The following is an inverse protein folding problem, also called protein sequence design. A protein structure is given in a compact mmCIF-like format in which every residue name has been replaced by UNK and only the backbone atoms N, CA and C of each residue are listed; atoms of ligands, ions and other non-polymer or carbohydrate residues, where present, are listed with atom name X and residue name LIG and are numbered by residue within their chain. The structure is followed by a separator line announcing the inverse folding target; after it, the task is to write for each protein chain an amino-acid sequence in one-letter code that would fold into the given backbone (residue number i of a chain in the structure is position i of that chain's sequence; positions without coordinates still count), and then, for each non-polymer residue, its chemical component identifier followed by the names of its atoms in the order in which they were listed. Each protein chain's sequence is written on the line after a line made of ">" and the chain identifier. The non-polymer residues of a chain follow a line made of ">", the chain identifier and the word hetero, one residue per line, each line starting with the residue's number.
data_IF_822249652209
#
_entry.id   IF_822249652209
#
_cell.length_a   1.000
_cell.length_b   1.000
_cell.length_c   1.000
_cell.angle_alpha   90.00
_cell.angle_beta   90.00
_cell.angle_gamma   90.00
#
_symmetry.space_group_name_H-M   'P 1'
#
loop_
_entity.id
_entity.type
_entity.pdbx_description
1 polymer ?
#
# COMPACT_ATOMS: atom_id res chain seq x y z
N UNK A 1 -7.28 -3.33 12.95
CA UNK A 1 -6.02 -3.00 12.80
C UNK A 1 -6.05 -1.81 11.52
N UNK A 2 -5.66 -0.49 11.80
CA UNK A 2 -5.73 0.46 10.74
C UNK A 2 -4.37 0.85 10.91
N UNK A 3 -3.33 0.72 9.55
CA UNK A 3 -2.32 0.98 9.35
C UNK A 3 -2.10 1.75 7.92
N UNK A 4 -0.90 2.50 7.74
CA UNK A 4 -1.03 2.91 6.48
C UNK A 4 0.78 2.75 6.08
N UNK A 5 0.57 2.43 4.93
CA UNK A 5 1.72 1.58 4.24
C UNK A 5 2.57 2.97 2.84
N UNK A 6 3.27 3.51 3.23
CA UNK A 6 3.98 4.51 2.01
C UNK A 6 5.16 3.58 1.20
N UNK A 7 4.17 4.39 0.05
CA UNK A 7 4.84 3.16 -1.29
C UNK A 7 5.52 4.06 -1.97
N UNK A 8 6.68 3.71 -2.54
CA UNK A 8 7.51 3.95 -3.35
C UNK A 8 7.15 3.04 -4.72
N UNK A 9 7.26 3.45 -5.86
CA UNK A 9 7.01 3.29 -7.33
C UNK A 9 7.94 3.60 -8.21
N UNK A 10 8.23 2.40 -9.18
CA UNK A 10 9.05 3.02 -10.33
C UNK A 10 8.52 4.04 -11.19
N UNK A 11 9.25 4.70 -12.14
CA UNK A 11 8.74 5.51 -12.86
C UNK A 11 7.61 5.21 -13.84
N UNK A 12 6.21 6.26 -14.02
CA UNK A 12 5.83 5.64 -14.93
C UNK A 12 4.57 4.29 -14.37
N UNK A 13 4.88 3.95 -13.15
CA UNK A 13 3.87 2.88 -12.63
C UNK A 13 3.19 3.18 -11.27
N UNK A 14 2.87 5.07 -11.11
CA UNK A 14 1.78 5.08 -9.79
C UNK A 14 0.68 5.27 -10.08
N UNK A 15 0.22 5.41 -11.06
CA UNK A 15 -1.27 5.26 -11.27
C UNK A 15 -1.25 3.98 -11.34
N UNK A 16 -0.93 3.06 -12.34
CA UNK A 16 -1.01 1.47 -12.54
C UNK A 16 -1.54 0.76 -11.17
N UNK A 17 -0.18 1.18 -10.14
CA UNK A 17 -0.02 0.93 -8.80
C UNK A 17 -1.11 1.00 -7.97
N UNK A 18 -1.59 2.41 -8.13
CA UNK A 18 -2.60 2.85 -7.10
C UNK A 18 -4.13 2.31 -7.53
N UNK A 19 -4.51 2.34 -8.94
CA UNK A 19 -5.79 1.56 -9.36
C UNK A 19 -5.61 -0.02 -8.78
N UNK A 20 -4.79 -0.68 -9.04
CA UNK A 20 -4.23 -2.08 -8.39
C UNK A 20 -5.00 -2.28 -6.95
N UNK A 21 -3.87 -1.60 -5.94
CA UNK A 21 -3.99 -1.12 -4.76
C UNK A 21 -5.82 -1.19 -4.21
N UNK A 22 -5.84 0.20 -5.26
CA UNK A 22 -7.69 0.34 -4.43
C UNK A 22 -8.52 -0.42 -4.78
N UNK A 23 -8.19 -2.00 -5.39
CA UNK A 23 -9.06 -2.85 -5.61
C UNK A 23 -9.06 -4.34 -4.77
N UNK A 24 -8.17 -4.08 -3.90
CA UNK A 24 -7.49 -5.01 -2.46
C UNK A 24 -8.54 -4.92 -1.25
N UNK A 25 -9.09 -5.48 -0.73
CA UNK A 25 -10.39 -5.70 0.37
C UNK A 25 -10.05 -5.16 1.42
N UNK A 26 -8.98 -5.13 1.80
CA UNK A 26 -8.90 -4.63 3.34
C UNK A 26 -8.33 -2.79 3.15
N UNK A 27 -8.45 -2.62 1.74
CA UNK A 27 -7.77 -0.93 1.09
C UNK A 27 -8.72 -0.09 1.59
N UNK A 28 -8.80 0.73 2.53
CA UNK A 28 -9.92 1.96 3.11
C UNK A 28 -9.32 2.66 1.89
N UNK A 29 -8.41 3.60 1.51
CA UNK A 29 -7.63 4.68 0.60
C UNK A 29 -6.49 4.46 0.18
N UNK A 30 -6.74 4.89 -0.79
CA UNK A 30 -5.03 5.42 -1.69
C UNK A 30 -4.86 6.87 -1.75
N UNK A 31 -4.06 7.20 -1.78
CA UNK A 31 -3.69 8.19 -2.00
C UNK A 31 -2.24 8.57 -3.04
N UNK A 32 -2.32 9.32 -4.38
CA UNK A 32 -0.87 9.46 -5.05
C UNK A 32 -0.28 10.48 -4.21
N UNK A 33 0.69 10.74 -3.98
CA UNK A 33 1.45 11.50 -3.47
C UNK A 33 2.20 12.12 -4.06
N UNK A 34 3.34 13.61 -3.81
CA UNK A 34 4.43 13.90 -4.36
C UNK A 34 5.61 13.91 -2.75
N UNK A 35 6.60 13.67 -3.12
CA UNK A 35 7.65 13.41 -1.86
C UNK A 35 8.41 12.59 -1.94
N UNK A 36 9.00 12.36 -0.83
CA UNK A 36 10.00 10.72 -0.30
C UNK A 36 9.12 9.39 -1.18
N UNK A 37 7.68 9.71 -1.28
CA UNK A 37 7.00 8.34 -1.47
C UNK A 37 6.27 8.56 -2.74
N UNK A 38 5.71 7.68 -3.35
CA UNK A 38 4.73 8.11 -4.21
C UNK A 38 3.30 8.10 -4.11
N UNK A 39 2.92 7.06 -3.02
CA UNK A 39 1.30 6.76 -2.66
C UNK A 39 1.53 6.45 -1.20
N UNK A 40 0.39 6.91 -0.79
CA UNK A 40 -0.12 5.80 0.74
C UNK A 40 -1.56 5.12 0.94
N UNK A 41 -1.22 4.09 1.10
CA UNK A 41 -2.09 3.26 0.90
C UNK A 41 -2.64 2.97 2.62
N UNK A 42 -3.98 3.39 3.33
CA UNK A 42 -4.45 3.41 4.36
C UNK A 42 -5.38 1.79 3.98
N UNK A 43 -4.85 1.18 5.53
CA UNK A 43 -5.56 -0.28 5.30
C UNK A 43 -6.00 -0.95 6.60
N UNK A 44 -7.31 -1.12 6.89
CA UNK A 44 -7.89 -1.75 8.12
C UNK A 44 -7.87 -3.43 7.91
N UNK A 45 -6.84 -3.77 8.83
CA UNK A 45 -6.46 -5.34 8.68
C UNK A 45 -7.26 -5.72 10.21
N UNK A 46 -7.77 -7.07 10.13
CA UNK A 46 -8.00 -7.62 11.11
C UNK A 46 -7.12 -7.54 12.13
N UNK A 47 -5.80 -8.31 11.84
CA UNK A 47 -5.01 -8.62 12.97
C UNK A 47 -3.25 -8.48 12.32
N UNK A 48 -2.28 -8.44 12.67
CA UNK A 48 -1.15 -8.28 11.98
C UNK A 48 -0.55 -10.02 11.09
N UNK A 49 -1.28 -10.70 11.36
CA UNK A 49 -1.33 -11.45 10.55
C UNK A 49 -1.71 -11.22 9.03
N UNK A 50 -2.75 -10.76 9.28
CA UNK A 50 -3.62 -10.18 8.41
C UNK A 50 -2.66 -9.14 6.96
N UNK A 51 -2.52 -7.93 8.26
CA UNK A 51 -1.70 -7.00 8.19
C UNK A 51 -0.20 -7.48 6.68
N UNK A 52 0.33 -8.31 7.37
CA UNK A 52 1.60 -9.10 6.63
C UNK A 52 0.99 -9.53 5.40
N UNK A 53 -0.09 -10.37 5.50
CA UNK A 53 -0.59 -10.78 4.16
C UNK A 53 -0.70 -9.74 3.01
N UNK A 54 -1.69 -8.67 3.56
CA UNK A 54 -1.64 -7.71 2.70
C UNK A 54 -0.69 -6.75 2.01
N UNK A 55 0.25 -6.82 2.94
CA UNK A 55 1.61 -5.84 2.85
C UNK A 55 2.49 -6.81 1.47
N UNK A 56 2.65 -7.87 2.18
CA UNK A 56 4.21 -8.77 1.54
C UNK A 56 3.07 -9.71 0.25
N UNK A 57 1.96 -10.09 0.09
CA UNK A 57 1.51 -11.27 -0.36
C UNK A 57 0.55 -10.28 -1.42
N UNK A 58 0.52 -8.90 -1.11
CA UNK A 58 -0.72 -8.60 -1.86
C UNK A 58 0.07 -7.15 -2.75
N UNK A 59 0.58 -6.52 -1.86
CA UNK A 59 1.02 -4.78 -2.39
C UNK A 59 2.65 -5.44 -3.13
N UNK A 60 3.06 -5.93 -2.86
CA UNK A 60 4.60 -6.44 -2.76
C UNK A 60 4.34 -7.14 -4.41
N UNK A 61 3.09 -7.95 -4.58
CA UNK A 61 3.21 -8.36 -6.00
C UNK A 61 2.68 -7.85 -6.63
N UNK A 62 2.31 -6.15 -6.74
CA UNK A 62 1.92 -5.12 -7.78
C UNK A 62 3.29 -4.55 -8.68
N UNK A 63 2.75 -5.00 -9.91
CA UNK A 63 4.30 -4.14 -10.46
C UNK A 63 4.66 -2.81 -10.57
N UNK A 64 5.27 -2.81 -10.25
CA UNK A 64 5.78 -1.41 -9.96
C UNK A 64 6.41 -1.15 -8.36
N UNK A 65 5.41 -1.53 -7.78
CA UNK A 65 6.06 -1.40 -6.20
C UNK A 65 7.23 -1.54 -5.95
N UNK A 66 8.13 -0.61 -5.73
CA UNK A 66 9.97 -0.78 -5.37
C UNK A 66 9.99 -0.92 -4.22
N UNK A 67 9.26 -0.14 -3.31
CA UNK A 67 9.90 -0.60 -1.22
C UNK A 67 8.45 0.06 -0.72
N UNK A 68 7.97 -0.32 0.60
CA UNK A 68 7.09 -0.20 1.12
C UNK A 68 7.57 0.11 2.59
N UNK A 69 6.81 0.51 2.99
CA UNK A 69 6.88 0.97 5.09
C UNK A 69 5.22 1.20 5.33
N UNK A 70 5.78 -0.05 6.38
CA UNK A 70 4.21 -0.26 7.12
C UNK A 70 4.25 0.67 8.65
N UNK A 71 2.99 1.28 8.40
CA UNK A 71 2.76 2.41 9.92
C UNK A 71 1.74 1.77 10.36
N UNK A 72 2.13 1.39 11.38
CA UNK A 72 0.81 0.45 12.45
C UNK A 72 0.08 2.02 13.37
N UNK A 73 -1.27 2.38 13.46
CA UNK A 73 -1.84 3.47 13.97
C UNK A 73 -2.32 3.08 14.82
N UNK A 74 -1.81 3.54 16.29
CA UNK A 74 -1.94 3.22 18.01
C UNK A 74 -3.07 4.04 18.24
#
# INVERSE_FOLDING_TARGET
>A
MRAFVLIKCEVDSVLSAVEEMEAIEDVIRVDAVTGKYDAVTEIDASDTDDLRNVVAGEIHSIDGVAETTTCIAT
#
